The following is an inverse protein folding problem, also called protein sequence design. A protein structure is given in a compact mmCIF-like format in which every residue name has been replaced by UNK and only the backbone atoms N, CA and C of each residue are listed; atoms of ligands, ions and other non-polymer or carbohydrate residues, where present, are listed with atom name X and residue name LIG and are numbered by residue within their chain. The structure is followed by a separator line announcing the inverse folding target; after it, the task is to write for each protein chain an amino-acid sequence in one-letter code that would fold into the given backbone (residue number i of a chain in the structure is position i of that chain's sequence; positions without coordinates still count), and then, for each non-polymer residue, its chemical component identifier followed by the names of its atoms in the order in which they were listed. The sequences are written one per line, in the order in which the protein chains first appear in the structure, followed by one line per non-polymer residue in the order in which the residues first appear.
data_IF_649321468359
#
_entry.id   IF_649321468359
#
_cell.length_a   1.000
_cell.length_b   1.000
_cell.length_c   1.000
_cell.angle_alpha   90.00
_cell.angle_beta   90.00
_cell.angle_gamma   90.00
#
_symmetry.space_group_name_H-M   'P 1'
#
loop_
_entity.id
_entity.type
_entity.pdbx_description
1 polymer ?
#
# COMPACT_ATOMS: atom_id res chain seq x y z
N UNK A 1 -2.38 -2.41 -8.67
CA UNK A 1 -1.61 -2.46 -7.08
C UNK A 1 -2.52 -2.53 -6.05
N UNK A 2 -3.51 -1.58 -5.87
CA UNK A 2 -4.48 -1.72 -4.53
C UNK A 2 -5.43 -2.49 -4.69
N UNK A 3 -5.92 -2.81 -5.72
CA UNK A 3 -7.13 -4.06 -5.86
C UNK A 3 -6.37 -5.23 -5.76
N UNK A 4 -5.37 -5.48 -6.56
CA UNK A 4 -4.32 -7.17 -5.87
C UNK A 4 -4.46 -7.27 -4.25
N UNK A 5 -3.47 -5.70 -3.67
CA UNK A 5 -3.49 -6.19 -2.08
C UNK A 5 -4.79 -6.22 -1.68
N UNK A 6 -5.80 -5.50 -1.60
CA UNK A 6 -7.15 -5.57 -1.30
C UNK A 6 -7.44 -7.89 -1.38
N UNK A 7 -7.62 -8.27 -2.83
CA UNK A 7 -7.62 -9.41 -3.11
C UNK A 7 -7.02 -10.31 -2.33
N UNK A 8 -5.69 -10.40 -2.14
CA UNK A 8 -5.28 -11.01 -1.00
C UNK A 8 -5.55 -11.01 -0.05
N UNK A 9 -5.81 -9.53 0.97
CA UNK A 9 -6.36 -9.52 1.91
C UNK A 9 -7.93 -10.30 2.28
N UNK A 10 -8.66 -10.06 1.16
CA UNK A 10 -9.54 -10.95 0.97
C UNK A 10 -9.35 -12.60 1.18
N UNK A 11 -8.73 -13.19 0.08
CA UNK A 11 -8.29 -14.31 0.04
C UNK A 11 -8.22 -15.03 1.28
N UNK A 12 -6.68 -14.28 1.98
CA UNK A 12 -6.70 -14.44 3.39
C UNK A 12 -7.18 -14.02 4.66
N UNK A 13 -8.70 -13.69 3.94
CA UNK A 13 -9.62 -13.71 5.74
C UNK A 13 -10.27 -14.89 5.12
N UNK A 14 -10.90 -15.27 3.73
CA UNK A 14 -11.54 -16.45 3.32
C UNK A 14 -10.56 -17.70 4.14
N UNK A 15 -9.48 -17.96 4.16
CA UNK A 15 -8.67 -19.07 4.56
C UNK A 15 -7.69 -18.88 6.08
N UNK A 16 -8.80 -17.91 6.66
CA UNK A 16 -8.39 -17.76 8.35
C UNK A 16 -7.62 -17.11 8.80
N UNK A 17 -6.65 -16.14 8.22
CA UNK A 17 -6.28 -15.77 8.43
C UNK A 17 -6.19 -13.92 8.92
N UNK A 18 -6.07 -13.44 9.86
CA UNK A 18 -6.30 -11.64 10.01
C UNK A 18 -5.55 -11.00 9.01
N UNK A 19 -6.14 -10.70 8.10
CA UNK A 19 -5.22 -9.84 7.20
C UNK A 19 -5.43 -8.08 7.16
N UNK A 20 -4.25 -7.11 6.94
CA UNK A 20 -4.60 -5.65 6.82
C UNK A 20 -4.34 -5.09 4.91
N UNK A 21 -4.75 -4.44 4.87
CA UNK A 21 -4.12 -3.58 3.94
C UNK A 21 -3.19 -2.39 4.18
N UNK A 22 -1.96 -2.37 3.16
CA UNK A 22 -0.72 -1.31 4.21
C UNK A 22 -0.42 -0.21 2.10
N UNK A 23 -0.37 0.87 2.59
CA UNK A 23 -0.03 1.59 1.09
C UNK A 23 0.96 2.25 2.22
N UNK A 24 1.88 2.79 1.35
CA UNK A 24 3.25 3.39 1.16
C UNK A 24 3.62 3.62 -0.15
N UNK A 25 5.15 3.44 -0.08
CA UNK A 25 6.06 3.52 -1.07
C UNK A 25 6.81 2.14 -1.50
N UNK A 26 7.73 1.56 -2.75
CA UNK A 26 8.02 1.00 -2.79
C UNK A 26 9.08 1.37 -3.97
N UNK A 27 10.42 0.76 -3.28
CA UNK A 27 11.67 1.03 -4.80
C UNK A 27 11.99 -0.16 -6.09
N UNK A 28 10.95 -1.26 -5.90
CA UNK A 28 11.27 -1.88 -7.08
C UNK A 28 10.93 -1.28 -8.60
N UNK A 29 11.39 -1.41 -9.44
CA UNK A 29 11.38 -1.66 -10.66
C UNK A 29 12.27 -0.91 -11.34
N UNK A 30 11.78 -1.03 -12.86
CA UNK A 30 13.19 -0.60 -13.97
C UNK A 30 13.62 0.93 -13.48
N UNK A 31 12.96 1.68 -13.47
CA UNK A 31 13.53 3.19 -13.45
C UNK A 31 13.30 4.01 -12.73
N UNK A 32 14.53 4.90 -11.58
CA UNK A 32 14.38 5.65 -10.69
C UNK A 32 13.62 6.91 -10.66
N UNK A 33 13.66 7.70 -12.05
CA UNK A 33 13.47 8.81 -11.77
C UNK A 33 11.83 9.17 -12.60
N UNK A 34 11.45 8.46 -12.94
CA UNK A 34 10.29 8.99 -13.71
C UNK A 34 9.04 7.77 -12.76
N UNK A 35 9.61 6.84 -11.41
CA UNK A 35 8.99 6.22 -10.75
C UNK A 35 7.57 6.75 -10.07
N UNK A 36 6.87 6.21 -10.29
CA UNK A 36 5.70 6.50 -9.28
C UNK A 36 6.05 5.69 -7.90
N UNK A 37 6.30 6.05 -6.74
CA UNK A 37 6.68 5.13 -5.74
C UNK A 37 5.71 4.79 -4.62
N UNK A 38 4.36 5.19 -4.92
CA UNK A 38 3.37 4.91 -4.31
C UNK A 38 2.88 3.83 -4.78
N UNK A 39 2.52 2.73 -3.78
CA UNK A 39 2.25 1.42 -3.43
C UNK A 39 1.65 0.64 -2.31
N UNK A 40 0.73 -0.52 -2.66
CA UNK A 40 -0.39 -1.05 -1.94
C UNK A 40 0.41 -2.76 -1.70
N UNK A 41 0.23 -3.01 -0.35
CA UNK A 41 0.34 -4.49 -0.14
C UNK A 41 -0.85 -5.10 0.97
N UNK A 42 -0.48 -6.46 1.27
CA UNK A 42 -0.93 -7.06 2.58
C UNK A 42 -0.35 -7.19 3.38
N UNK A 43 -0.62 -7.58 4.71
CA UNK A 43 0.12 -8.15 5.88
C UNK A 43 -1.04 -8.55 6.64
N UNK A 44 -0.37 -10.18 6.60
CA UNK A 44 -1.09 -11.37 7.20
C UNK A 44 -0.73 -11.67 8.41
N UNK A 45 -1.33 -11.94 9.67
CA UNK A 45 -0.71 -12.63 10.57
C UNK A 45 -1.13 -13.64 11.09
N UNK A 46 0.31 -14.12 11.15
CA UNK A 46 1.24 -15.74 10.91
C UNK A 46 1.36 -16.04 12.57
N UNK A 47 0.32 -16.79 13.77
CA UNK A 47 0.64 -17.39 14.50
C UNK A 47 2.19 -16.36 15.45
N UNK A 48 2.83 -17.54 16.02
CA UNK A 48 3.82 -16.63 16.27
C UNK A 48 4.67 -15.96 15.33
N UNK A 49 4.86 -15.95 14.43
CA UNK A 49 5.53 -15.19 13.01
C UNK A 49 4.90 -14.11 13.06
N UNK A 50 3.75 -13.09 13.78
CA UNK A 50 3.49 -12.02 13.73
C UNK A 50 2.86 -11.69 12.19
N UNK A 51 3.05 -10.04 11.67
CA UNK A 51 2.56 -9.82 10.69
C UNK A 51 3.74 -9.96 9.92
N UNK A 52 3.32 -10.54 8.38
CA UNK A 52 4.18 -10.79 7.09
C UNK A 52 3.63 -10.04 6.04
N UNK A 53 4.57 -9.59 5.82
CA UNK A 53 3.70 -8.83 4.46
C UNK A 53 4.01 -9.41 2.72
N UNK A 54 2.87 -9.23 1.88
CA UNK A 54 3.07 -10.08 1.09
C UNK A 54 2.65 -9.49 0.08
N UNK A 55 3.24 -8.44 -1.42
CA UNK A 55 3.43 -7.78 -2.61
C UNK A 55 2.98 -8.70 -3.50
N UNK A 56 1.82 -8.68 -3.73
CA UNK A 56 0.54 -9.55 -5.08
C UNK A 56 1.42 -8.81 -6.46
N UNK A 57 1.87 -7.67 -6.68
CA UNK A 57 2.61 -7.22 -7.90
C UNK A 57 4.02 -7.51 -8.35
N UNK A 58 5.16 -8.06 -6.92
CA UNK A 58 6.32 -8.66 -6.93
C UNK A 58 6.30 -10.20 -6.49
N UNK A 59 5.04 -10.67 -6.20
CA UNK A 59 5.66 -11.92 -5.82
C UNK A 59 6.67 -12.12 -4.57
N UNK A 60 7.01 -10.87 -3.92
CA UNK A 60 8.04 -11.40 -2.87
C UNK A 60 7.40 -9.85 -1.39
N UNK A 61 8.12 -10.79 -0.43
CA UNK A 61 7.86 -9.88 0.72
C UNK A 61 8.28 -8.52 0.97
N UNK A 62 7.74 -7.62 1.47
CA UNK A 62 8.17 -6.04 1.61
C UNK A 62 9.79 -6.23 2.04
N UNK A 63 10.78 -5.42 1.65
CA UNK A 63 12.09 -5.50 1.93
C UNK A 63 12.23 -4.13 2.63
N UNK A 64 13.54 -3.87 3.02
CA UNK A 64 13.90 -2.43 2.84
C UNK A 64 14.19 -1.51 2.25
N UNK A 65 13.36 -1.68 0.73
CA UNK A 65 13.16 -0.86 0.15
C UNK A 65 11.59 -0.42 -0.07
N UNK A 66 10.58 -0.92 0.92
CA UNK A 66 9.47 -0.54 0.80
C UNK A 66 9.74 0.55 2.35
N UNK A 67 8.51 1.37 2.01
CA UNK A 67 8.12 2.49 3.41
C UNK A 67 6.95 2.58 3.46
N UNK A 68 6.52 2.10 4.84
CA UNK A 68 4.76 1.79 4.95
C UNK A 68 4.83 3.41 5.35
N UNK A 69 3.61 3.80 5.34
CA UNK A 69 2.85 5.28 5.48
C UNK A 69 1.81 5.07 6.17
N UNK A 70 0.71 3.59 5.77
CA UNK A 70 -0.78 3.85 6.69
C UNK A 70 -0.93 2.26 6.24
N UNK A 71 -1.61 2.02 7.63
CA UNK A 71 -2.45 0.34 7.97
C UNK A 71 -3.79 0.62 8.03
N UNK A 72 -4.59 -0.41 7.46
CA UNK A 72 -6.03 -0.37 7.49
C UNK A 72 -7.16 -1.55 7.07
N UNK A 73 -8.08 -1.60 7.59
CA UNK A 73 -8.68 -3.23 7.14
C UNK A 73 -8.95 -3.12 5.79
N UNK A 74 -9.27 -2.02 5.03
CA UNK A 74 -9.69 -1.28 2.98
C UNK A 74 -8.86 -0.59 3.14
N UNK A 75 -8.97 -0.10 1.67
CA UNK A 75 -8.70 0.32 0.75
C UNK A 75 -9.21 1.68 1.38
N UNK A 76 -10.34 1.98 2.12
CA UNK A 76 -10.58 3.21 2.69
C UNK A 76 -10.04 3.89 3.73
N UNK A 77 -9.30 3.29 4.51
CA UNK A 77 -8.62 3.55 5.69
C UNK A 77 -7.40 4.26 5.41
N UNK A 78 -6.91 3.42 4.41
CA UNK A 78 -5.24 3.69 4.31
C UNK A 78 -5.43 4.60 2.59
N UNK A 79 -6.64 5.39 1.97
CA UNK A 79 -7.10 6.55 1.31
C UNK A 79 -5.87 7.50 1.68
N UNK A 80 -4.74 8.07 0.67
CA UNK A 80 -4.15 9.22 0.90
C UNK A 80 -4.72 10.50 1.17
N UNK A 81 -6.06 10.63 0.57
CA UNK A 81 -7.03 11.45 0.47
C UNK A 81 -8.22 11.44 0.47
N UNK A 82 -9.20 11.25 1.68
CA UNK A 82 -10.62 11.18 1.66
C UNK A 82 -11.84 12.28 2.15
N UNK A 83 -12.84 12.55 2.00
CA UNK A 83 -13.64 13.63 2.64
C UNK A 83 -14.61 13.94 1.24
N UNK A 84 -15.69 14.70 1.69
CA UNK A 84 -16.93 14.59 1.10
C UNK A 84 -17.14 16.71 0.86
N UNK A 85 -17.54 16.90 -0.22
CA UNK A 85 -17.61 18.14 -0.92
C UNK A 85 -19.13 18.79 -0.86
N UNK A 86 -19.51 19.97 -0.38
CA UNK A 86 -20.72 20.21 -1.21
C UNK A 86 -20.42 21.41 -1.87
N UNK A 87 -20.98 21.71 -2.92
CA UNK A 87 -21.15 22.79 -3.81
C UNK A 87 -20.20 22.65 -4.85
N UNK A 88 -19.71 24.04 -5.90
CA UNK A 88 -19.33 24.09 -7.18
C UNK A 88 -17.86 24.36 -6.74
N UNK A 89 -17.41 24.87 -7.99
CA UNK A 89 -16.15 24.95 -8.53
C UNK A 89 -14.87 24.47 -9.23
N UNK A 90 -13.88 24.82 -8.87
CA UNK A 90 -12.21 24.10 -9.70
C UNK A 90 -12.06 23.61 -8.40
N UNK A 91 -11.31 22.21 -8.29
CA UNK A 91 -10.24 21.68 -7.27
C UNK A 91 -9.55 21.07 -7.92
N UNK A 92 -7.76 21.57 -7.44
CA UNK A 92 -6.56 20.94 -8.40
C UNK A 92 -6.04 20.30 -6.59
N UNK A 93 -5.42 19.12 -6.86
CA UNK A 93 -4.23 18.45 -6.10
C UNK A 93 -3.32 18.28 -6.66
N UNK A 94 -1.91 19.04 -6.40
CA UNK A 94 -0.89 18.63 -6.72
C UNK A 94 -0.14 18.17 -5.57
N UNK A 95 0.39 16.89 -5.79
CA UNK A 95 1.48 15.92 -4.84
C UNK A 95 2.55 15.80 -5.58
N UNK A 96 3.74 16.20 -5.03
CA UNK A 96 5.18 15.32 -5.39
C UNK A 96 5.45 14.56 -4.49
N UNK A 97 5.81 13.70 -4.57
CA UNK A 97 6.84 12.56 -3.26
C UNK A 97 8.18 12.11 -4.13
N UNK A 98 8.91 12.33 -3.26
CA UNK A 98 10.91 11.55 -3.94
C UNK A 98 11.15 10.60 -2.43
N UNK A 99 11.05 9.15 -2.77
CA UNK A 99 11.58 8.62 -1.81
C UNK A 99 12.67 8.23 -2.37
N UNK A 100 13.83 8.03 -1.98
CA UNK A 100 15.08 7.35 -2.13
C UNK A 100 15.93 6.54 -0.82
N UNK A 101 17.36 6.28 -1.39
CA UNK A 101 17.90 5.52 -0.62
C UNK A 101 18.67 7.42 0.16
N UNK A 102 19.16 6.97 1.36
CA UNK A 102 20.12 7.97 2.36
C UNK A 102 21.45 7.32 1.87
N UNK A 103 21.92 7.96 0.48
CA UNK A 103 23.44 7.98 0.44
C UNK A 103 24.19 8.78 0.63
#
# INVERSE_FOLDING_TARGET
VRDAAHLLAAVAHAAGFPARIVAGHSLHGPDRETRKTAHYWAELHIGRLGWIGLDPCSGFSPDESYVRVAVGLDGSDVAPVSGTRRGGGIEELDVDVRVGLNQ
#
